data_IF_376939082611
#
_entry.id   IF_376939082611
#
_cell.length_a   1.000
_cell.length_b   1.000
_cell.length_c   1.000
_cell.angle_alpha   90.00
_cell.angle_beta   90.00
_cell.angle_gamma   90.00
#
_symmetry.space_group_name_H-M   'P 1'
#
loop_
_entity.id
_entity.type
_entity.pdbx_description
1 polymer ?
#
# COMPACT_ATOMS: atom_id res chain seq x y z
N UNK A 1 -12.19 -18.40 -38.33
CA UNK A 1 -11.45 -18.82 -39.23
C UNK A 1 -10.34 -17.78 -39.97
N UNK A 2 -9.45 -18.49 -39.82
CA UNK A 2 -8.05 -17.54 -39.86
C UNK A 2 -7.77 -16.78 -41.23
N UNK A 3 -7.38 -15.47 -40.98
CA UNK A 3 -7.03 -14.77 -42.22
C UNK A 3 -5.34 -14.43 -41.83
N UNK A 4 -5.07 -14.80 -43.08
CA UNK A 4 -3.40 -14.69 -42.83
C UNK A 4 -2.94 -13.41 -43.88
N UNK A 5 -2.12 -12.87 -43.06
CA UNK A 5 -1.79 -11.32 -43.52
C UNK A 5 -0.07 -11.54 -44.25
N UNK A 6 -0.02 -11.38 -45.62
CA UNK A 6 0.92 -11.37 -46.21
C UNK A 6 1.89 -10.00 -45.66
N UNK A 7 3.11 -10.22 -45.72
CA UNK A 7 3.79 -9.20 -45.71
C UNK A 7 4.65 -8.74 -46.69
N UNK A 8 4.42 -7.77 -47.54
CA UNK A 8 4.95 -6.66 -48.78
C UNK A 8 5.76 -5.88 -48.47
N UNK A 9 7.33 -6.06 -48.70
CA UNK A 9 8.15 -4.82 -48.22
C UNK A 9 7.86 -4.03 -49.31
N UNK A 10 7.96 -2.49 -48.77
CA UNK A 10 7.92 -1.42 -49.93
C UNK A 10 8.76 -0.48 -49.56
N UNK A 11 10.28 -0.64 -50.23
CA UNK A 11 11.08 0.05 -50.07
C UNK A 11 10.95 1.50 -50.51
N UNK A 12 11.13 2.72 -49.88
CA UNK A 12 11.22 3.97 -49.84
C UNK A 12 12.41 4.71 -49.47
N UNK A 13 12.70 5.97 -50.39
CA UNK A 13 14.17 6.18 -50.30
C UNK A 13 14.58 7.10 -49.09
N UNK A 14 15.45 6.96 -48.86
CA UNK A 14 16.35 7.90 -47.64
C UNK A 14 15.89 9.33 -47.98
N UNK A 15 15.41 10.28 -46.84
CA UNK A 15 15.50 11.41 -47.03
C UNK A 15 16.26 11.89 -45.77
N UNK A 16 17.56 12.81 -45.88
CA UNK A 16 18.53 13.18 -44.70
C UNK A 16 17.75 14.03 -43.75
N UNK A 17 17.68 13.46 -42.83
CA UNK A 17 16.88 14.63 -41.62
C UNK A 17 18.03 14.39 -40.56
N UNK A 18 17.84 15.75 -40.19
CA UNK A 18 18.21 16.77 -39.09
C UNK A 18 18.80 16.06 -37.80
N UNK A 19 19.77 15.72 -36.76
CA UNK A 19 19.96 15.25 -35.87
C UNK A 19 18.97 16.43 -34.98
N UNK A 20 18.18 15.21 -34.66
CA UNK A 20 17.71 15.09 -32.87
C UNK A 20 18.35 14.42 -32.41
N UNK A 21 18.61 14.82 -31.16
CA UNK A 21 19.49 14.01 -30.26
C UNK A 21 17.94 13.37 -29.53
N UNK A 22 17.94 11.97 -29.68
CA UNK A 22 17.29 11.24 -29.00
C UNK A 22 17.80 11.53 -27.47
N UNK A 23 16.92 12.13 -26.61
CA UNK A 23 16.84 11.71 -25.21
C UNK A 23 15.67 10.95 -24.96
N UNK A 24 15.90 9.86 -25.03
CA UNK A 24 15.18 8.67 -24.39
C UNK A 24 15.27 8.79 -23.11
N UNK A 25 14.95 8.49 -22.08
CA UNK A 25 15.15 8.64 -19.99
C UNK A 25 16.24 7.17 -20.53
N UNK A 26 17.00 7.61 -20.01
CA UNK A 26 17.58 6.84 -18.47
C UNK A 26 18.66 7.63 -17.84
N UNK A 27 19.11 8.30 -17.42
CA UNK A 27 20.05 8.93 -15.36
C UNK A 27 20.84 9.26 -15.79
N UNK A 28 21.84 10.22 -15.33
CA UNK A 28 22.33 9.50 -13.60
C UNK A 28 21.87 10.05 -12.57
N UNK A 29 22.18 9.66 -11.02
CA UNK A 29 21.96 10.07 -9.77
C UNK A 29 22.78 11.55 -9.44
N UNK A 30 21.98 12.40 -9.18
CA UNK A 30 22.73 13.49 -8.40
C UNK A 30 21.58 13.92 -7.23
N UNK A 31 21.83 13.48 -5.95
CA UNK A 31 21.67 13.95 -5.07
C UNK A 31 21.18 14.95 -4.36
N UNK A 32 19.66 15.51 -4.30
CA UNK A 32 19.15 16.66 -4.00
C UNK A 32 17.75 16.86 -3.15
N UNK A 33 18.20 16.83 -1.75
CA UNK A 33 17.18 17.20 -0.95
C UNK A 33 16.08 17.80 -1.27
N UNK A 34 14.56 17.76 -0.81
CA UNK A 34 13.95 18.81 -0.08
C UNK A 34 12.88 18.49 0.69
N UNK A 35 12.85 19.01 1.95
CA UNK A 35 11.99 18.66 3.03
C UNK A 35 10.57 19.78 2.21
N UNK A 36 9.58 19.53 3.09
CA UNK A 36 8.11 19.74 3.54
C UNK A 36 7.03 19.14 3.49
N UNK A 37 6.21 19.02 4.18
CA UNK A 37 5.48 19.51 4.96
C UNK A 37 4.04 18.90 5.46
N UNK A 38 3.83 18.20 6.77
CA UNK A 38 2.44 17.78 7.21
C UNK A 38 1.51 18.93 7.00
N UNK A 39 0.25 18.09 6.23
CA UNK A 39 -0.89 18.62 6.53
C UNK A 39 -2.33 17.33 6.86
N UNK A 40 -2.60 17.34 8.12
CA UNK A 40 -3.64 16.33 8.48
C UNK A 40 -5.02 16.94 8.09
N UNK A 41 -6.02 15.99 7.60
CA UNK A 41 -7.55 15.82 7.30
C UNK A 41 -8.27 14.89 7.85
N UNK A 42 -9.44 14.69 8.06
CA UNK A 42 -10.14 13.43 9.13
C UNK A 42 -10.75 12.90 7.96
N UNK A 43 -10.75 11.59 8.09
CA UNK A 43 -12.01 10.76 7.91
C UNK A 43 -13.34 11.50 7.38
N UNK A 44 -14.23 10.67 6.08
CA UNK A 44 -15.70 10.74 6.21
C UNK A 44 -15.93 9.93 5.31
N UNK A 45 -16.83 8.64 5.76
CA UNK A 45 -17.49 7.75 5.19
C UNK A 45 -17.40 7.86 3.89
N UNK A 46 -17.56 6.44 3.40
CA UNK A 46 -18.20 5.70 2.24
C UNK A 46 -19.56 6.04 2.13
N UNK A 47 -19.89 6.72 1.02
CA UNK A 47 -21.17 6.80 -0.10
C UNK A 47 -20.97 6.36 -1.25
N UNK A 48 -22.09 5.20 -1.09
CA UNK A 48 -22.01 4.51 -2.84
C UNK A 48 -21.97 5.66 -3.64
N UNK A 49 -21.34 5.69 -4.68
CA UNK A 49 -20.68 6.47 -5.85
C UNK A 49 -21.99 6.36 -7.07
N UNK A 50 -22.55 6.31 -7.02
CA UNK A 50 -24.01 5.79 -8.03
C UNK A 50 -23.31 7.35 -8.63
N UNK A 51 -22.95 7.20 -10.59
CA UNK A 51 -22.89 7.97 -11.41
C UNK A 51 -24.02 8.62 -11.75
N UNK A 52 -24.89 8.89 -11.22
CA UNK A 52 -26.02 9.63 -11.95
C UNK A 52 -25.89 11.05 -12.77
N UNK A 53 -25.61 10.48 -13.83
CA UNK A 53 -25.72 11.53 -15.42
C UNK A 53 -26.55 12.88 -14.90
N UNK A 54 -26.14 14.15 -14.37
CA UNK A 54 -26.42 14.97 -14.73
C UNK A 54 -27.02 15.47 -13.52
N UNK A 55 -26.65 15.88 -12.51
CA UNK A 55 -27.58 16.95 -11.92
C UNK A 55 -28.40 18.03 -12.72
N UNK A 56 -29.92 18.18 -12.78
CA UNK A 56 -30.39 18.98 -12.88
C UNK A 56 -30.05 20.24 -12.56
N UNK A 57 -29.39 20.99 -13.26
CA UNK A 57 -29.34 22.66 -12.49
C UNK A 57 -30.31 23.31 -12.88
N UNK A 58 -31.04 23.51 -11.79
CA UNK A 58 -32.27 24.50 -11.59
C UNK A 58 -32.18 26.06 -11.86
N UNK A 59 -30.99 25.95 -13.05
CA UNK A 59 -31.32 27.49 -13.18
C UNK A 59 -32.02 27.62 -14.73
N UNK A 60 -32.22 28.79 -15.03
CA UNK A 60 -33.09 28.81 -16.38
C UNK A 60 -32.08 28.94 -18.18
N UNK A 61 -32.23 27.65 -18.65
CA UNK A 61 -31.76 27.36 -19.60
C UNK A 61 -32.51 27.33 -20.99
N UNK A 62 -32.54 28.29 -21.34
CA UNK A 62 -33.29 28.33 -22.58
C UNK A 62 -32.97 26.41 -23.05
N UNK A 63 -34.25 25.84 -22.84
CA UNK A 63 -34.75 24.73 -23.46
C UNK A 63 -34.76 25.03 -25.36
N UNK A 64 -33.36 24.75 -26.16
CA UNK A 64 -33.82 24.28 -27.65
C UNK A 64 -34.29 22.94 -27.58
N UNK A 65 -35.61 22.66 -27.64
CA UNK A 65 -36.24 21.23 -27.47
C UNK A 65 -36.40 21.05 -29.12
N UNK A 66 -35.45 20.80 -29.80
CA UNK A 66 -35.59 19.75 -30.96
C UNK A 66 -35.06 18.08 -30.60
N UNK A 67 -35.75 16.89 -30.72
CA UNK A 67 -36.07 15.91 -30.37
C UNK A 67 -34.87 15.44 -31.28
N UNK A 68 -34.27 14.13 -31.18
CA UNK A 68 -32.76 13.64 -31.80
C UNK A 68 -33.01 13.54 -33.31
N UNK A 69 -34.66 12.93 -33.41
CA UNK A 69 -35.55 12.98 -35.07
C UNK A 69 -35.12 13.77 -35.59
N UNK A 70 -35.58 15.23 -34.64
CA UNK A 70 -36.17 16.38 -35.74
C UNK A 70 -34.65 17.17 -36.03
N UNK A 71 -33.61 17.35 -34.92
CA UNK A 71 -32.10 17.47 -35.27
C UNK A 71 -31.70 16.78 -36.95
N UNK A 72 -31.98 15.63 -36.71
CA UNK A 72 -31.16 14.78 -38.03
C UNK A 72 -32.43 15.51 -39.21
N UNK A 73 -33.71 15.48 -38.85
CA UNK A 73 -34.42 16.10 -39.75
C UNK A 73 -33.67 17.09 -40.92
N UNK A 74 -33.69 17.75 -39.86
CA UNK A 74 -33.32 19.20 -40.33
C UNK A 74 -31.84 19.20 -40.90
N UNK A 75 -31.10 18.89 -40.10
CA UNK A 75 -29.73 18.53 -40.82
C UNK A 75 -29.70 18.22 -42.20
N UNK A 76 -30.43 16.75 -42.06
CA UNK A 76 -30.85 16.24 -43.68
C UNK A 76 -31.29 17.70 -44.56
N UNK A 77 -32.45 18.23 -43.76
CA UNK A 77 -33.16 19.27 -44.88
C UNK A 77 -32.25 20.52 -45.16
N UNK A 78 -30.40 20.60 -44.86
CA UNK A 78 -29.55 21.12 -44.69
C UNK A 78 -29.63 22.99 -43.86
N UNK A 79 -30.57 22.75 -42.95
CA UNK A 79 -30.70 23.94 -41.86
C UNK A 79 -30.52 22.90 -40.06
N UNK A 80 -29.15 22.93 -40.28
CA UNK A 80 -28.23 22.26 -39.11
C UNK A 80 -28.30 23.37 -37.91
N UNK A 81 -29.02 23.23 -37.13
CA UNK A 81 -29.25 24.14 -35.83
C UNK A 81 -28.08 24.38 -35.47
N UNK A 82 -27.70 25.94 -34.82
CA UNK A 82 -26.34 26.50 -34.50
C UNK A 82 -26.20 25.99 -33.27
N UNK A 83 -24.84 25.64 -33.05
CA UNK A 83 -24.08 25.22 -32.02
C UNK A 83 -24.30 26.10 -30.78
N UNK A 84 -24.61 25.42 -29.56
CA UNK A 84 -25.02 26.25 -28.91
C UNK A 84 -23.41 27.06 -27.98
N UNK A 85 -23.35 28.32 -27.45
CA UNK A 85 -22.11 29.08 -27.52
C UNK A 85 -21.41 28.45 -26.48
N UNK A 86 -19.63 28.13 -26.74
CA UNK A 86 -19.18 27.64 -26.26
C UNK A 86 -19.21 28.10 -24.48
N UNK A 87 -18.79 27.77 -23.63
CA UNK A 87 -18.52 28.58 -22.35
C UNK A 87 -17.24 29.26 -22.38
N UNK A 88 -17.24 30.66 -21.93
CA UNK A 88 -15.86 31.37 -22.24
C UNK A 88 -15.10 30.92 -21.27
N UNK A 89 -13.77 30.17 -21.53
CA UNK A 89 -12.86 29.79 -21.28
C UNK A 89 -12.08 31.10 -20.15
N UNK A 90 -12.05 30.46 -18.34
CA UNK A 90 -11.82 31.03 -17.76
C UNK A 90 -10.39 31.95 -18.24
N UNK A 91 -10.56 33.44 -17.43
CA UNK A 91 -9.34 34.39 -17.81
C UNK A 91 -8.28 34.23 -17.09
N UNK A 92 -6.82 34.30 -17.58
CA UNK A 92 -5.96 34.40 -17.01
C UNK A 92 -5.80 35.35 -15.56
N UNK A 93 -4.81 35.01 -14.83
CA UNK A 93 -4.74 35.53 -13.13
C UNK A 93 -3.74 37.31 -14.08
N UNK A 94 -4.30 38.24 -13.57
CA UNK A 94 -3.86 39.66 -13.68
C UNK A 94 -2.08 39.44 -13.46
N UNK A 95 -1.48 40.35 -14.38
CA UNK A 95 -0.30 40.25 -14.63
C UNK A 95 0.51 39.30 -15.48
N UNK A 96 -0.39 37.88 -16.05
CA UNK A 96 0.05 37.14 -16.87
C UNK A 96 0.44 37.66 -18.49
N UNK A 97 1.56 37.19 -18.51
CA UNK A 97 2.04 38.19 -20.16
C UNK A 97 1.63 37.20 -21.13
N UNK A 98 0.89 38.19 -22.14
CA UNK A 98 0.96 37.40 -23.18
C UNK A 98 1.96 37.05 -24.34
N UNK A 99 2.17 35.95 -24.37
CA UNK A 99 3.13 35.20 -25.14
C UNK A 99 2.16 35.03 -26.70
N UNK A 100 3.20 34.46 -27.72
CA UNK A 100 3.10 33.82 -28.76
C UNK A 100 3.08 32.44 -28.55
N UNK A 101 1.70 31.85 -28.80
CA UNK A 101 1.76 29.92 -28.57
C UNK A 101 3.00 29.27 -29.60
N UNK A 102 4.23 28.77 -28.54
CA UNK A 102 4.96 28.03 -29.10
C UNK A 102 4.99 26.88 -30.36
N UNK A 103 5.42 26.78 -31.23
CA UNK A 103 4.71 25.63 -32.40
C UNK A 103 5.32 24.14 -31.86
N UNK A 104 4.72 23.65 -30.68
CA UNK A 104 5.74 22.59 -30.41
C UNK A 104 4.52 21.20 -30.68
N UNK A 105 5.19 20.46 -30.96
CA UNK A 105 4.67 19.31 -31.41
C UNK A 105 4.27 18.20 -30.03
N UNK A 106 5.44 18.01 -29.55
CA UNK A 106 5.25 17.47 -28.08
C UNK A 106 4.73 18.49 -26.95
N UNK A 107 4.14 18.05 -26.29
CA UNK A 107 3.02 18.68 -25.07
C UNK A 107 2.96 18.17 -24.02
N UNK A 108 3.84 17.55 -22.91
CA UNK A 108 3.51 16.44 -21.98
C UNK A 108 2.04 17.00 -21.30
N UNK A 109 2.03 18.32 -20.47
CA UNK A 109 0.45 18.80 -20.47
C UNK A 109 -0.71 18.34 -20.69
N UNK A 110 -0.64 17.88 -21.89
CA UNK A 110 -1.71 17.26 -22.69
C UNK A 110 -2.54 16.00 -22.23
N UNK A 111 -1.72 15.10 -21.41
CA UNK A 111 -2.31 14.38 -20.53
C UNK A 111 -2.48 14.13 -19.67
N UNK A 112 -2.21 15.31 -19.04
CA UNK A 112 -2.45 16.32 -17.66
C UNK A 112 -3.87 16.87 -17.42
N UNK A 113 -4.54 17.41 -18.61
CA UNK A 113 -5.35 18.24 -18.93
C UNK A 113 -6.39 18.16 -18.01
N UNK A 114 -7.37 16.79 -17.41
CA UNK A 114 -8.29 16.40 -16.93
C UNK A 114 -8.01 15.28 -16.26
N UNK A 115 -8.99 14.67 -14.88
CA UNK A 115 -8.67 13.84 -14.34
C UNK A 115 -8.43 12.41 -15.28
N UNK A 116 -9.96 12.43 -16.05
CA UNK A 116 -9.23 11.01 -16.93
C UNK A 116 -8.44 10.71 -17.75
N UNK A 117 -8.00 11.77 -18.35
CA UNK A 117 -6.68 11.49 -18.87
C UNK A 117 -5.52 11.05 -17.93
N UNK A 118 -5.16 11.55 -17.09
CA UNK A 118 -3.86 11.06 -15.48
C UNK A 118 -4.28 9.52 -15.31
N UNK A 119 -5.82 9.74 -15.45
CA UNK A 119 -6.08 8.00 -15.10
C UNK A 119 -5.75 6.76 -16.25
N UNK A 120 -6.35 7.48 -17.26
CA UNK A 120 -5.63 6.81 -18.85
C UNK A 120 -4.22 6.55 -18.93
N UNK A 121 -3.40 7.20 -18.74
CA UNK A 121 -2.19 7.39 -18.89
C UNK A 121 -1.25 6.95 -17.90
N UNK A 122 -2.33 6.27 -16.59
CA UNK A 122 -1.45 5.98 -15.49
C UNK A 122 -0.40 5.04 -15.65
N UNK A 123 0.58 4.57 -15.05
CA UNK A 123 1.89 4.06 -15.12
C UNK A 123 1.61 2.71 -14.08
N UNK A 124 1.19 3.00 -12.98
CA UNK A 124 1.33 2.38 -11.85
C UNK A 124 0.46 2.18 -11.37
N UNK A 125 -0.20 1.48 -10.57
CA UNK A 125 -1.40 1.25 -9.79
C UNK A 125 -0.78 0.44 -8.61
N UNK A 126 -1.56 1.17 -7.81
CA UNK A 126 -1.06 0.68 -6.00
C UNK A 126 -2.69 0.41 -5.61
N UNK A 127 -2.77 -0.90 -4.89
CA UNK A 127 -4.03 -1.71 -3.85
C UNK A 127 -3.50 -2.08 -2.64
N UNK A 128 -4.55 -2.08 -2.04
CA UNK A 128 -4.81 -3.15 -0.96
C UNK A 128 -3.78 -4.51 -0.65
N UNK A 129 -3.84 -5.19 -2.15
CA UNK A 129 -3.04 -6.03 -1.73
C UNK A 129 -1.80 -6.03 -2.33
N UNK A 130 -1.00 -5.19 -2.76
CA UNK A 130 0.27 -5.00 -2.67
C UNK A 130 0.85 -4.49 -1.30
N UNK A 131 0.37 -4.61 -0.35
CA UNK A 131 0.62 -3.93 1.09
C UNK A 131 1.26 -5.18 1.84
N UNK A 132 2.23 -5.37 2.64
CA UNK A 132 2.62 -6.35 3.28
C UNK A 132 2.27 -5.36 4.70
N UNK A 133 1.48 -6.22 5.88
CA UNK A 133 1.20 -5.45 7.03
C UNK A 133 2.67 -5.91 8.48
N UNK A 134 3.11 -4.41 9.09
CA UNK A 134 3.99 -5.47 9.81
C UNK A 134 3.21 -5.30 11.26
N UNK A 135 3.69 -6.74 11.92
CA UNK A 135 2.54 -6.51 13.29
C UNK A 135 4.08 -6.95 14.44
N UNK A 136 3.45 -6.02 15.49
CA UNK A 136 4.53 -6.64 16.83
C UNK A 136 3.81 -7.28 17.60
N UNK A 137 4.36 -8.70 17.80
CA UNK A 137 3.25 -9.82 19.29
C UNK A 137 4.17 -9.55 20.25
N UNK A 138 3.56 -10.30 20.92
CA UNK A 138 4.24 -10.65 22.57
C UNK A 138 3.42 -11.79 23.05
N UNK A 139 4.01 -12.55 24.18
CA UNK A 139 3.84 -12.79 25.03
C UNK A 139 2.91 -12.16 25.74
N UNK A 140 1.71 -12.77 26.31
CA UNK A 140 0.73 -12.09 27.66
C UNK A 140 1.59 -12.34 29.18
N UNK A 141 1.39 -11.20 30.23
CA UNK A 141 1.48 -11.68 31.29
C UNK A 141 0.62 -13.18 31.66
N UNK A 142 0.58 -13.81 32.56
CA UNK A 142 -0.22 -14.33 33.48
C UNK A 142 -0.36 -14.11 34.51
N UNK A 143 -1.09 -13.49 35.26
CA UNK A 143 -1.75 -12.91 36.20
C UNK A 143 -2.22 -13.57 37.43
N UNK A 144 -2.12 -14.66 38.57
CA UNK A 144 -2.66 -15.56 39.23
C UNK A 144 -3.39 -14.31 39.31
N UNK A 145 -5.16 -15.00 40.07
CA UNK A 145 -6.35 -14.11 40.82
C UNK A 145 -6.08 -15.58 42.16
N UNK A 146 -5.93 -14.73 42.84
CA UNK A 146 -6.39 -15.26 44.01
C UNK A 146 -7.75 -15.49 44.87
N UNK A 147 -8.40 -16.10 44.22
CA UNK A 147 -9.80 -16.13 44.82
C UNK A 147 -9.70 -17.32 45.96
N UNK A 148 -10.99 -16.82 47.24
CA UNK A 148 -10.79 -17.35 48.15
C UNK A 148 -11.84 -17.65 48.36
N UNK A 149 -12.41 -19.01 47.55
CA UNK A 149 -13.98 -19.20 47.34
C UNK A 149 -14.64 -20.13 48.53
N UNK A 150 -13.73 -20.61 49.25
CA UNK A 150 -13.67 -21.40 50.39
C UNK A 150 -12.38 -21.62 51.33
N UNK A 151 -12.65 -22.64 52.85
CA UNK A 151 -11.32 -21.96 53.53
C UNK A 151 -10.29 -22.72 52.70
N UNK A 152 -9.98 -23.07 51.29
CA UNK A 152 -9.11 -23.01 50.57
C UNK A 152 -8.61 -22.23 49.46
N UNK A 153 -7.54 -22.00 49.87
CA UNK A 153 -6.87 -20.92 48.74
C UNK A 153 -7.22 -21.85 47.08
N UNK A 154 -7.47 -21.27 45.95
CA UNK A 154 -7.73 -21.94 44.38
C UNK A 154 -6.73 -20.93 43.59
N UNK A 155 -5.97 -21.39 43.56
CA UNK A 155 -4.98 -20.31 42.23
C UNK A 155 -5.68 -20.36 40.60
N UNK A 156 -6.84 -19.71 40.36
CA UNK A 156 -6.85 -19.54 38.84
C UNK A 156 -6.46 -18.75 37.93
N UNK A 157 -5.17 -19.50 37.07
CA UNK A 157 -4.83 -18.26 35.94
C UNK A 157 -5.70 -17.49 35.29
N UNK A 158 -5.53 -16.39 35.68
CA UNK A 158 -5.88 -15.22 34.92
C UNK A 158 -4.94 -14.71 33.92
N UNK A 159 -5.49 -14.96 32.27
CA UNK A 159 -4.80 -14.40 31.55
C UNK A 159 -4.77 -13.39 31.88
N UNK A 160 -3.22 -12.14 32.42
CA UNK A 160 -3.28 -10.96 32.73
C UNK A 160 -2.05 -10.38 31.79
N UNK A 161 -2.26 -10.30 30.66
CA UNK A 161 -1.76 -9.98 29.47
C UNK A 161 -2.00 -9.70 28.24
N UNK A 162 -3.59 -9.92 28.14
CA UNK A 162 -3.90 -9.68 27.32
C UNK A 162 -4.23 -8.35 26.26
N UNK A 163 -3.42 -6.81 27.18
CA UNK A 163 -4.07 -5.75 26.53
C UNK A 163 -2.15 -5.51 25.21
N UNK A 164 -2.96 -4.65 24.31
CA UNK A 164 -2.27 -4.83 23.51
C UNK A 164 -1.28 -3.09 24.25
N UNK A 165 -0.33 -3.40 24.07
CA UNK A 165 0.58 -2.32 23.91
C UNK A 165 1.68 -1.51 23.51
N UNK A 166 1.29 0.34 23.77
CA UNK A 166 1.66 1.21 22.78
C UNK A 166 3.16 1.51 22.72
N UNK A 167 3.61 1.51 21.37
CA UNK A 167 4.97 1.74 20.89
C UNK A 167 4.54 3.04 20.97
N UNK A 168 5.63 3.83 22.01
CA UNK A 168 5.63 5.34 22.18
C UNK A 168 6.40 6.00 20.69
N UNK A 169 7.43 5.33 20.46
CA UNK A 169 8.16 5.94 19.46
C UNK A 169 7.69 5.87 18.16
N UNK A 170 6.36 4.84 17.96
CA UNK A 170 5.37 4.56 16.76
C UNK A 170 3.91 5.03 17.40
N UNK A 171 3.85 6.64 17.23
CA UNK A 171 2.01 6.29 17.34
C UNK A 171 1.07 5.59 16.40
N UNK A 172 0.06 4.91 17.21
CA UNK A 172 -0.60 4.62 16.99
C UNK A 172 -0.46 2.31 16.42
N UNK A 173 0.79 2.38 16.59
CA UNK A 173 1.30 1.09 16.68
C UNK A 173 1.52 0.66 18.17
N UNK A 174 1.08 -0.40 18.27
CA UNK A 174 0.88 -1.60 19.19
C UNK A 174 1.60 -2.84 19.32
N UNK A 175 2.50 -3.28 20.38
CA UNK A 175 2.41 -4.88 20.41
C UNK A 175 1.35 -5.47 21.04
N UNK A 176 0.76 -6.45 19.93
CA UNK A 176 -0.53 -7.20 20.37
C UNK A 176 -0.23 -8.11 20.83
N UNK A 177 -1.24 -8.39 22.17
CA UNK A 177 -1.27 -9.78 22.49
C UNK A 177 -1.86 -10.82 21.64
N UNK A 178 -1.06 -11.93 21.02
CA UNK A 178 -0.91 -13.06 19.86
C UNK A 178 -2.13 -13.80 19.99
N UNK A 179 -2.92 -13.59 20.72
CA UNK A 179 -4.10 -14.82 20.97
C UNK A 179 -5.40 -13.66 20.71
N UNK A 180 -5.26 -12.54 20.74
CA UNK A 180 -6.66 -11.78 20.92
C UNK A 180 -6.29 -10.79 20.04
N UNK A 181 -6.11 -9.38 20.44
CA UNK A 181 -5.28 -8.04 19.44
C UNK A 181 -4.63 -8.29 18.16
N UNK A 182 -3.94 -9.11 17.75
CA UNK A 182 -3.54 -9.63 16.60
C UNK A 182 -4.13 -10.29 15.94
N UNK A 183 -5.42 -11.15 16.47
CA UNK A 183 -6.41 -11.68 15.43
C UNK A 183 -7.52 -10.53 14.80
N UNK A 184 -8.11 -9.88 15.75
CA UNK A 184 -8.69 -8.90 15.45
C UNK A 184 -8.13 -7.92 14.73
N UNK A 185 -6.83 -7.45 14.53
CA UNK A 185 -6.29 -6.46 14.07
C UNK A 185 -5.95 -7.42 12.30
N UNK A 186 -5.63 -8.53 12.31
CA UNK A 186 -5.59 -9.21 11.53
C UNK A 186 -7.14 -9.36 10.44
N UNK A 187 -7.95 -9.57 10.97
CA UNK A 187 -8.98 -9.29 10.46
C UNK A 187 -9.23 -7.75 9.64
N UNK A 188 -8.94 -7.32 10.80
CA UNK A 188 -9.75 -5.61 10.31
C UNK A 188 -8.56 -5.29 8.94
N UNK A 189 -7.41 -6.30 8.80
CA UNK A 189 -6.75 -5.61 7.80
C UNK A 189 -7.04 -6.27 6.23
N UNK A 190 -7.45 -7.43 6.79
CA UNK A 190 -8.47 -8.13 5.49
C UNK A 190 -9.86 -7.62 5.13
N UNK A 191 -10.45 -6.79 5.78
CA UNK A 191 -11.90 -6.43 5.18
C UNK A 191 -11.37 -4.86 4.80
N UNK A 192 -9.98 -4.38 4.30
CA UNK A 192 -9.06 -2.97 3.54
C UNK A 192 -8.42 -4.38 2.47
N UNK A 193 -8.93 -5.31 2.74
CA UNK A 193 -8.01 -5.73 1.30
C UNK A 193 -6.44 -6.45 0.96
N UNK A 194 -5.87 -5.93 2.48
CA UNK A 194 -4.42 -6.47 3.07
C UNK A 194 -4.71 -7.62 3.54
N UNK A 195 -3.74 -8.61 2.85
CA UNK A 195 -3.74 -10.23 2.96
C UNK A 195 -2.45 -10.61 3.20
N UNK A 196 -1.58 -9.84 3.49
CA UNK A 196 0.14 -10.22 3.71
C UNK A 196 0.25 -9.60 4.85
N UNK A 197 1.04 -10.21 5.55
CA UNK A 197 1.87 -9.30 7.08
C UNK A 197 3.26 -9.93 7.45
N UNK A 198 3.79 -9.51 8.18
CA UNK A 198 4.87 -9.78 8.64
C UNK A 198 4.87 -9.74 10.20
N UNK A 199 5.07 -10.34 11.05
CA UNK A 199 5.66 -10.61 12.33
C UNK A 199 6.69 -10.73 13.15
N UNK A 200 6.17 -9.45 13.86
CA UNK A 200 7.75 -9.14 15.07
C UNK A 200 7.87 -9.68 16.20
N UNK A 201 8.19 -10.41 17.01
CA UNK A 201 8.19 -10.80 18.29
C UNK A 201 8.92 -9.80 19.16
N UNK A 202 8.21 -9.25 20.39
CA UNK A 202 8.73 -9.16 21.42
C UNK A 202 8.80 -10.29 22.62
N UNK A 203 9.91 -11.20 22.57
CA UNK A 203 10.16 -12.39 23.42
C UNK A 203 10.77 -11.87 24.48
N UNK A 204 10.11 -12.52 25.87
CA UNK A 204 10.01 -12.02 27.22
C UNK A 204 12.30 -11.95 27.32
N UNK A 205 12.27 -10.92 28.02
CA UNK A 205 13.84 -10.90 28.31
C UNK A 205 14.44 -12.51 29.38
N UNK A 206 13.95 -12.98 29.95
CA UNK A 206 14.44 -14.13 30.23
C UNK A 206 14.17 -15.42 29.41
N UNK A 207 13.79 -15.49 28.29
CA UNK A 207 13.99 -16.24 27.22
C UNK A 207 15.02 -15.82 25.92
N UNK A 208 15.85 -15.12 26.62
CA UNK A 208 16.81 -14.57 25.57
C UNK A 208 18.61 -15.17 26.02
N UNK A 209 18.50 -15.72 24.93
CA UNK A 209 20.61 -16.43 25.26
C UNK A 209 21.27 -15.32 24.36
N UNK A 210 22.79 -15.40 24.40
CA UNK A 210 23.56 -15.57 23.43
C UNK A 210 23.55 -16.00 22.26
N UNK A 211 23.01 -17.06 22.28
CA UNK A 211 22.93 -18.18 21.07
C UNK A 211 22.07 -17.84 20.34
N UNK A 212 20.98 -17.40 21.27
CA UNK A 212 19.43 -17.19 20.45
C UNK A 212 18.57 -18.58 20.58
N UNK A 213 18.61 -19.47 21.33
CA UNK A 213 17.88 -20.71 21.58
C UNK A 213 16.65 -20.67 21.32
N UNK A 214 16.17 -19.40 21.85
CA UNK A 214 14.21 -19.66 21.31
C UNK A 214 13.66 -19.40 19.79
N UNK A 215 14.46 -18.54 19.31
CA UNK A 215 14.27 -18.48 17.65
C UNK A 215 14.14 -19.91 16.90
N UNK A 216 14.48 -20.79 17.21
CA UNK A 216 13.88 -22.29 16.42
C UNK A 216 13.24 -23.28 17.51
N UNK A 217 12.46 -22.54 18.83
CA UNK A 217 11.66 -23.42 19.78
C UNK A 217 10.23 -23.62 18.96
N UNK A 218 9.92 -24.69 18.70
CA UNK A 218 8.82 -25.10 17.85
C UNK A 218 7.42 -24.73 18.66
N UNK A 219 7.47 -24.77 20.13
CA UNK A 219 6.72 -23.95 21.12
C UNK A 219 6.86 -22.26 21.22
N UNK A 220 7.67 -21.44 20.67
CA UNK A 220 7.80 -20.46 20.54
C UNK A 220 6.73 -19.44 20.48
N UNK A 221 6.58 -17.98 20.64
CA UNK A 221 5.55 -17.15 20.08
C UNK A 221 5.64 -17.25 18.70
N UNK A 222 6.35 -17.38 17.95
CA UNK A 222 6.04 -17.01 16.24
C UNK A 222 5.47 -18.23 15.87
N UNK A 223 5.83 -19.59 15.97
CA UNK A 223 5.49 -20.61 15.50
C UNK A 223 4.17 -20.92 16.20
N UNK A 224 3.46 -20.62 17.31
CA UNK A 224 2.24 -20.84 17.68
C UNK A 224 1.46 -19.31 17.48
N UNK A 225 2.01 -18.40 16.64
CA UNK A 225 0.90 -17.88 16.74
C UNK A 225 0.89 -18.20 14.73
N UNK A 226 1.42 -18.43 14.07
CA UNK A 226 1.49 -18.73 12.84
C UNK A 226 0.78 -19.60 13.00
N UNK A 227 0.54 -20.73 13.45
CA UNK A 227 -0.13 -21.93 13.99
C UNK A 227 -1.56 -21.60 13.94
N UNK A 228 -1.71 -20.38 14.89
CA UNK A 228 -3.38 -20.03 15.12
C UNK A 228 -3.60 -19.16 14.18
N UNK A 229 -3.09 -18.32 13.30
CA UNK A 229 -3.47 -17.50 12.36
C UNK A 229 -4.01 -18.04 11.27
N UNK A 230 -2.98 -19.01 11.03
CA UNK A 230 -3.49 -20.26 10.03
C UNK A 230 -4.48 -21.25 10.05
N UNK A 231 -4.95 -21.56 11.28
CA UNK A 231 -6.33 -22.44 11.38
C UNK A 231 -7.72 -21.11 11.19
N UNK A 232 -7.26 -20.24 11.94
CA UNK A 232 -8.34 -18.92 11.18
C UNK A 232 -8.29 -18.14 9.98
N UNK A 233 -7.44 -18.11 8.76
CA UNK A 233 -7.03 -17.23 8.02
C UNK A 233 -5.95 -18.41 7.46
N UNK A 234 -6.73 -19.35 6.64
CA UNK A 234 -5.90 -20.61 5.64
C UNK A 234 -5.15 -19.62 4.97
N UNK A 235 -5.39 -18.64 4.34
CA UNK A 235 -5.38 -18.28 2.49
C UNK A 235 -4.75 -16.64 3.22
N UNK A 236 -4.35 -16.83 4.10
CA UNK A 236 -3.28 -15.48 4.54
C UNK A 236 -1.73 -15.78 4.14
N UNK A 237 -1.43 -14.81 3.94
CA UNK A 237 0.21 -14.51 3.96
C UNK A 237 0.80 -13.87 4.53
N UNK A 238 1.41 -14.85 5.39
CA UNK A 238 2.24 -14.76 6.53
C UNK A 238 4.10 -14.87 6.37
N UNK A 239 4.72 -13.56 6.65
CA UNK A 239 5.78 -13.46 6.19
C UNK A 239 6.90 -13.15 7.85
N UNK A 240 7.62 -14.16 7.75
CA UNK A 240 8.61 -14.05 9.43
C UNK A 240 9.64 -13.70 9.34
N UNK A 241 10.76 -12.82 9.68
CA UNK A 241 11.88 -12.75 10.76
C UNK A 241 12.62 -13.95 10.63
N UNK A 242 14.04 -13.91 10.03
CA UNK A 242 14.68 -14.35 10.17
C UNK A 242 16.03 -13.93 10.62
N UNK A 243 16.05 -13.80 11.65
CA UNK A 243 17.34 -12.59 12.73
C UNK A 243 17.36 -13.26 13.87
N UNK A 244 18.67 -13.27 14.92
CA UNK A 244 18.98 -13.26 16.24
C UNK A 244 18.17 -12.50 16.98
N UNK A 245 18.26 -11.03 16.38
CA UNK A 245 18.25 -9.80 17.44
C UNK A 245 17.16 -9.46 18.75
N UNK A 246 15.43 -10.43 18.17
CA UNK A 246 14.69 -10.55 19.31
C UNK A 246 14.85 -11.73 20.46
N UNK A 247 15.99 -12.72 20.10
CA UNK A 247 15.83 -13.61 20.96
C UNK A 247 17.37 -13.36 21.82
N UNK A 248 18.41 -12.77 21.05
CA UNK A 248 20.17 -12.34 21.88
C UNK A 248 19.81 -11.73 23.10
N UNK A 249 20.47 -11.79 23.88
CA UNK A 249 20.76 -11.26 25.35
C UNK A 249 21.50 -9.89 24.76
N UNK A 250 22.25 -9.45 23.78
CA UNK A 250 23.48 -8.68 23.48
C UNK A 250 22.63 -7.99 22.25
N UNK A 251 21.28 -8.27 21.99
CA UNK A 251 20.08 -7.36 20.89
C UNK A 251 20.98 -7.38 19.31
N UNK A 252 21.91 -8.20 19.02
CA UNK A 252 22.45 -8.40 17.83
C UNK A 252 21.85 -9.65 16.91
N UNK A 253 22.05 -9.37 15.79
CA UNK A 253 21.23 -10.15 14.48
C UNK A 253 21.66 -11.80 14.63
N UNK A 254 23.26 -11.96 15.04
CA UNK A 254 24.04 -13.08 15.51
C UNK A 254 24.84 -13.24 16.69
N UNK A 255 25.39 -14.51 16.66
CA UNK A 255 26.04 -15.07 18.05
C UNK A 255 27.33 -14.08 17.55
N UNK A 256 27.57 -13.29 19.10
CA UNK A 256 28.45 -12.46 19.71
C UNK A 256 29.99 -12.99 20.39
N UNK A 257 30.95 -13.09 19.82
CA UNK A 257 31.93 -13.37 20.60
C UNK A 257 32.37 -12.38 21.37
N UNK A 258 33.37 -12.87 22.35
CA UNK A 258 33.69 -12.19 23.26
C UNK A 258 34.45 -10.83 23.55
N UNK A 259 35.44 -10.77 21.94
CA UNK A 259 35.63 -9.50 21.54
C UNK A 259 34.57 -8.40 20.34
N UNK A 260 33.56 -8.79 20.46
CA UNK A 260 32.76 -8.12 19.83
C UNK A 260 32.40 -8.26 18.52
N UNK A 261 32.65 -9.30 18.05
CA UNK A 261 32.96 -9.67 16.66
C UNK A 261 31.67 -11.17 16.56
N UNK A 262 30.64 -10.72 15.51
CA UNK A 262 29.39 -11.44 15.45
C UNK A 262 30.50 -12.31 14.44
N UNK A 263 29.74 -13.95 14.54
CA UNK A 263 30.18 -15.06 14.32
C UNK A 263 29.51 -15.41 13.04
N UNK A 264 29.72 -14.86 11.78
CA UNK A 264 28.96 -15.66 11.07
C UNK A 264 28.60 -17.12 10.64
N UNK A 265 29.18 -17.68 10.49
CA UNK A 265 29.10 -19.40 9.82
C UNK A 265 27.99 -19.76 11.04
N UNK A 266 28.00 -19.58 12.26
CA UNK A 266 27.65 -20.26 13.44
C UNK A 266 26.49 -19.80 13.78
N UNK A 267 26.31 -18.07 13.77
CA UNK A 267 24.89 -17.39 13.25
C UNK A 267 24.13 -18.07 12.05
N UNK A 268 24.34 -18.20 11.11
CA UNK A 268 24.18 -18.76 9.82
C UNK A 268 23.45 -20.01 10.32
N UNK A 269 24.06 -20.99 11.10
CA UNK A 269 23.73 -22.34 11.27
C UNK A 269 22.19 -22.07 12.40
N UNK A 270 22.43 -21.05 13.18
CA UNK A 270 20.77 -21.10 13.80
C UNK A 270 20.43 -20.58 13.14
N UNK A 271 20.30 -19.55 12.34
CA UNK A 271 19.26 -19.12 11.43
C UNK A 271 18.43 -20.10 10.39
N UNK A 272 19.33 -20.74 9.81
CA UNK A 272 19.06 -22.20 9.47
C UNK A 272 17.53 -22.89 10.40
N UNK A 273 17.97 -23.29 11.63
CA UNK A 273 17.42 -23.68 12.03
C UNK A 273 15.83 -23.20 12.48
N UNK A 274 16.15 -21.49 12.76
CA UNK A 274 14.59 -20.75 12.96
C UNK A 274 13.99 -20.99 11.60
N UNK A 275 14.52 -20.75 10.42
CA UNK A 275 13.63 -21.04 8.63
C UNK A 275 13.45 -22.14 9.20
N UNK A 276 13.59 -23.23 9.39
CA UNK A 276 12.90 -24.67 9.63
C UNK A 276 11.70 -24.76 10.27
N UNK A 277 12.21 -24.18 11.32
CA UNK A 277 11.06 -24.55 12.21
C UNK A 277 9.93 -23.79 12.25
N UNK A 278 10.04 -22.30 11.63
CA UNK A 278 8.50 -21.59 11.45
C UNK A 278 7.82 -21.88 9.87
#
# INVERSE_FOLDING_TARGET
>A
MASTIVNAPCTVPSVKGFETQNYVGLRPISSLRFNSGRTSTSGRSRGLFVVRACERHDGHVKKIEMSIEECEAAVVAGNAPEAPPVPPKPAAPVGTPVIKPYQLTRRPRRNRKSPALRASFQETSISPANFVYPLFIHEGWYSWILYVLTSTLVLFPRPAGQEDTPIGAMPGCYRLGWRHGLVEEVAKARDVGVNSIVLFPKVPDALKSPTGDEAYNDNGLVPRTIRLLKDKFPDLVIYTDVALDPYSSDGHDGIVREDGVIMNDETVHQLCKQAVSQ
#
